data_IF_470616945970
#
_entry.id   IF_470616945970
#
_cell.length_a   1.000
_cell.length_b   1.000
_cell.length_c   1.000
_cell.angle_alpha   90.00
_cell.angle_beta   90.00
_cell.angle_gamma   90.00
#
_symmetry.space_group_name_H-M   'P 1'
#
loop_
_entity.id
_entity.type
_entity.pdbx_description
1 polymer ?
#
# COMPACT_ATOMS: atom_id res chain seq x y z
N UNK A 1 35.29 11.47 -27.00
CA UNK A 1 34.27 10.60 -26.63
C UNK A 1 34.31 10.43 -25.55
N UNK A 2 33.61 11.12 -24.57
CA UNK A 2 32.99 10.68 -23.13
C UNK A 2 32.21 10.08 -22.96
N UNK A 3 32.56 9.04 -22.23
CA UNK A 3 31.82 8.07 -21.29
C UNK A 3 30.53 8.95 -20.47
N UNK A 4 29.32 8.84 -21.07
CA UNK A 4 28.41 8.92 -20.12
C UNK A 4 28.06 7.94 -19.10
N UNK A 5 28.48 8.76 -17.67
CA UNK A 5 28.37 8.03 -17.00
C UNK A 5 26.63 7.83 -16.06
N UNK A 6 26.42 6.30 -15.67
CA UNK A 6 24.80 6.15 -15.14
C UNK A 6 24.80 7.64 -14.53
N UNK A 7 23.66 7.98 -14.71
CA UNK A 7 23.14 9.25 -14.13
C UNK A 7 22.73 8.73 -12.40
N UNK A 8 23.14 9.33 -11.39
CA UNK A 8 23.20 8.86 -9.77
C UNK A 8 21.47 8.97 -9.66
N UNK A 9 21.36 8.25 -8.28
CA UNK A 9 19.92 8.16 -8.19
C UNK A 9 19.22 9.57 -7.76
N UNK A 10 20.14 10.64 -7.40
CA UNK A 10 19.57 11.99 -7.24
C UNK A 10 19.52 12.60 -8.24
N UNK A 11 19.30 12.41 -9.31
CA UNK A 11 18.89 13.04 -10.93
C UNK A 11 17.56 12.64 -10.92
N UNK A 12 16.46 11.07 -9.98
CA UNK A 12 15.37 11.33 -10.27
C UNK A 12 14.54 12.66 -9.97
N UNK A 13 13.88 14.07 -10.05
CA UNK A 13 13.67 15.01 -10.46
C UNK A 13 12.12 14.92 -9.33
N UNK A 14 12.57 15.50 -8.75
CA UNK A 14 11.04 16.18 -7.63
C UNK A 14 9.68 15.47 -7.39
N UNK A 15 10.35 14.55 -6.39
CA UNK A 15 9.21 14.16 -5.34
C UNK A 15 8.02 15.43 -4.68
N UNK A 16 6.96 14.88 -5.32
CA UNK A 16 5.80 15.68 -4.53
C UNK A 16 5.22 14.80 -3.60
N UNK A 17 5.75 14.56 -2.89
CA UNK A 17 5.11 14.19 -1.05
C UNK A 17 5.77 12.52 -1.04
N UNK A 18 6.85 12.27 -1.47
CA UNK A 18 7.40 11.06 -0.70
C UNK A 18 8.42 10.70 0.03
N UNK A 19 8.58 11.36 1.42
CA UNK A 19 10.18 11.40 1.77
C UNK A 19 10.55 10.11 1.67
N UNK A 20 12.24 10.37 1.97
CA UNK A 20 13.41 10.02 1.37
C UNK A 20 13.01 8.62 2.63
N UNK A 21 12.20 7.57 2.00
CA UNK A 21 11.88 6.27 2.77
C UNK A 21 13.26 5.69 3.07
N UNK A 22 13.48 4.83 4.43
CA UNK A 22 14.28 3.68 4.53
C UNK A 22 14.44 2.58 3.45
N UNK A 23 15.02 2.24 2.73
CA UNK A 23 15.22 1.27 1.86
C UNK A 23 14.89 -0.39 2.44
N UNK A 24 13.23 -0.65 2.88
CA UNK A 24 13.76 -1.85 3.50
C UNK A 24 13.16 -3.21 2.32
N UNK A 25 13.27 -3.03 1.13
CA UNK A 25 13.25 -4.36 0.06
C UNK A 25 11.63 -4.74 -0.23
N UNK A 26 11.07 -3.78 -1.32
CA UNK A 26 10.08 -4.71 -2.02
C UNK A 26 10.05 -5.61 -2.59
N UNK A 27 10.03 -6.79 -1.71
CA UNK A 27 9.81 -8.46 -2.85
C UNK A 27 8.56 -9.04 -2.77
N UNK A 28 8.31 -9.05 -4.46
CA UNK A 28 7.01 -9.73 -5.12
C UNK A 28 7.34 -10.99 -4.39
N UNK A 29 6.56 -11.67 -4.06
CA UNK A 29 6.31 -13.22 -4.09
C UNK A 29 6.88 -13.99 -5.25
N UNK A 30 7.34 -13.26 -6.43
CA UNK A 30 7.57 -14.09 -7.54
C UNK A 30 9.17 -14.05 -8.24
N UNK A 31 9.95 -13.72 -7.30
CA UNK A 31 11.48 -13.47 -7.75
C UNK A 31 12.34 -12.85 -8.86
N UNK A 32 11.22 -11.17 -9.81
CA UNK A 32 11.88 -10.67 -10.35
C UNK A 32 12.16 -9.32 -9.61
N UNK A 33 13.54 -8.91 -9.48
CA UNK A 33 14.28 -7.50 -9.57
C UNK A 33 13.35 -6.99 -10.67
N UNK A 34 12.39 -6.14 -10.17
CA UNK A 34 11.58 -5.11 -11.34
C UNK A 34 12.91 -4.32 -11.99
N UNK A 35 13.40 -5.06 -13.03
CA UNK A 35 13.91 -3.47 -13.74
C UNK A 35 13.38 -2.94 -14.30
N UNK A 36 13.20 -1.96 -13.70
CA UNK A 36 12.56 -0.66 -14.10
C UNK A 36 13.69 0.15 -15.43
N UNK A 37 14.51 -0.64 -16.38
CA UNK A 37 15.01 -0.10 -17.06
C UNK A 37 14.54 -0.66 -18.54
N UNK A 38 13.67 -1.48 -18.81
CA UNK A 38 13.31 -2.19 -19.73
C UNK A 38 11.96 -1.17 -20.64
N UNK A 39 11.72 0.03 -19.84
CA UNK A 39 10.66 0.64 -20.99
C UNK A 39 11.68 0.41 -22.67
N UNK A 40 10.95 0.11 -23.78
CA UNK A 40 11.04 0.49 -24.97
C UNK A 40 11.26 1.96 -25.08
N UNK A 41 12.02 2.73 -25.68
CA UNK A 41 11.70 3.72 -25.86
C UNK A 41 11.07 3.90 -26.98
N UNK A 42 9.78 4.83 -26.77
CA UNK A 42 8.47 4.90 -28.03
C UNK A 42 9.84 6.10 -29.05
N UNK A 43 10.18 5.13 -29.94
CA UNK A 43 10.45 5.48 -31.14
C UNK A 43 9.29 5.36 -32.24
N UNK A 44 8.86 6.41 -32.47
CA UNK A 44 7.87 6.76 -33.50
C UNK A 44 7.48 5.95 -34.64
N UNK A 45 6.17 5.65 -34.57
CA UNK A 45 5.35 4.86 -35.19
C UNK A 45 3.51 4.84 -34.70
N UNK A 46 2.79 5.34 -35.06
CA UNK A 46 1.54 5.21 -34.68
C UNK A 46 1.26 3.61 -34.97
N UNK A 47 1.24 2.78 -33.68
CA UNK A 47 0.79 1.57 -33.58
C UNK A 47 -0.64 1.56 -32.90
N UNK A 48 -2.11 1.23 -33.40
CA UNK A 48 -3.32 1.34 -33.09
C UNK A 48 -3.64 1.01 -31.40
N UNK A 49 -3.86 1.33 -30.83
CA UNK A 49 -4.74 1.75 -29.37
C UNK A 49 -5.10 0.10 -29.17
N UNK A 50 -4.51 -1.10 -28.85
CA UNK A 50 -4.80 -2.27 -28.64
C UNK A 50 -5.73 -2.34 -27.81
N UNK A 51 -7.02 -3.07 -28.27
CA UNK A 51 -8.04 -3.21 -27.40
C UNK A 51 -7.60 -3.99 -26.27
N UNK A 52 -8.22 -3.97 -25.13
CA UNK A 52 -7.55 -5.13 -23.85
C UNK A 52 -8.01 -6.50 -24.39
N UNK A 53 -7.13 -7.09 -23.53
CA UNK A 53 -7.54 -8.91 -23.49
C UNK A 53 -8.88 -8.88 -23.12
N UNK A 54 -9.86 -9.88 -23.87
CA UNK A 54 -11.26 -10.05 -23.25
C UNK A 54 -11.34 -9.93 -21.74
N UNK A 55 -10.38 -10.93 -21.36
CA UNK A 55 -10.21 -11.05 -19.95
C UNK A 55 -9.69 -9.65 -18.93
N UNK A 56 -9.04 -8.67 -19.33
CA UNK A 56 -8.88 -7.02 -19.00
C UNK A 56 -10.06 -6.76 -19.06
N UNK A 57 -10.90 -6.87 -20.41
CA UNK A 57 -12.27 -6.38 -20.25
C UNK A 57 -13.47 -6.38 -19.35
N UNK A 58 -13.26 -7.95 -19.04
CA UNK A 58 -13.80 -8.72 -18.05
C UNK A 58 -13.64 -8.07 -16.83
N UNK A 59 -11.87 -7.48 -16.76
CA UNK A 59 -12.14 -6.80 -15.21
C UNK A 59 -12.23 -6.03 -15.11
N UNK A 60 -12.22 -4.59 -16.07
CA UNK A 60 -13.06 -3.52 -16.18
C UNK A 60 -14.27 -3.24 -15.57
N UNK A 61 -15.50 -4.27 -16.23
CA UNK A 61 -16.41 -4.58 -15.66
C UNK A 61 -17.37 -4.98 -14.74
N UNK A 62 -15.82 -5.99 -14.09
CA UNK A 62 -16.01 -6.41 -12.55
C UNK A 62 -15.81 -4.90 -11.18
N UNK A 63 -14.62 -4.29 -11.77
CA UNK A 63 -14.44 -2.66 -11.25
C UNK A 63 -15.29 -1.85 -11.48
N UNK A 64 -16.14 -2.03 -12.55
CA UNK A 64 -17.51 -0.89 -12.47
C UNK A 64 -18.23 -1.07 -11.52
N UNK A 65 -18.88 -2.84 -11.67
CA UNK A 65 -20.13 -3.44 -11.15
C UNK A 65 -20.00 -3.25 -9.48
N UNK A 66 -18.57 -3.36 -9.00
CA UNK A 66 -17.78 -3.08 -7.55
C UNK A 66 -18.66 -2.09 -7.24
N UNK A 67 -18.21 -0.73 -7.79
CA UNK A 67 -18.24 0.71 -7.58
C UNK A 67 -19.47 1.11 -7.76
N UNK A 68 -20.40 0.07 -8.41
CA UNK A 68 -21.96 0.83 -8.53
C UNK A 68 -22.64 -0.42 -7.18
N UNK A 69 -22.39 -1.53 -7.31
CA UNK A 69 -22.46 -2.52 -5.67
C UNK A 69 -22.26 -1.57 -4.63
N UNK A 70 -21.15 -1.14 -4.35
CA UNK A 70 -20.42 -0.37 -3.46
C UNK A 70 -21.71 1.18 -2.90
N UNK A 71 -21.81 2.20 -3.76
CA UNK A 71 -22.75 3.34 -4.04
C UNK A 71 -24.30 2.53 -3.51
N UNK A 72 -24.93 1.66 -4.07
CA UNK A 72 -25.61 0.68 -3.50
C UNK A 72 -25.80 0.16 -1.97
N UNK A 73 -24.76 0.32 -1.22
CA UNK A 73 -24.38 -0.34 0.26
C UNK A 73 -24.49 -1.98 -0.43
N UNK A 74 -24.66 -2.50 -1.50
CA UNK A 74 -24.47 -3.97 -1.61
C UNK A 74 -23.26 -4.33 -1.66
N UNK A 75 -22.22 -4.22 -0.53
CA UNK A 75 -21.40 -4.54 -0.14
C UNK A 75 -20.55 -6.00 0.02
N UNK A 76 -21.43 -7.28 0.08
CA UNK A 76 -21.36 -8.62 -0.27
C UNK A 76 -20.82 -8.29 -1.87
N UNK A 77 -21.91 -7.94 -2.73
CA UNK A 77 -21.63 -8.34 -4.26
C UNK A 77 -20.62 -6.99 -4.44
N UNK A 78 -20.23 -5.75 -3.94
CA UNK A 78 -19.03 -5.49 -3.93
C UNK A 78 -17.85 -5.89 -3.79
N UNK A 79 -17.85 -7.20 -3.10
CA UNK A 79 -16.89 -7.36 -2.33
C UNK A 79 -16.38 -8.55 -3.30
N UNK A 80 -17.54 -9.00 -3.80
CA UNK A 80 -17.07 -10.45 -4.53
C UNK A 80 -16.53 -9.86 -6.14
N UNK A 81 -17.40 -8.71 -6.38
CA UNK A 81 -16.58 -8.00 -7.83
C UNK A 81 -15.21 -7.77 -7.60
N UNK A 82 -14.87 -7.13 -6.79
CA UNK A 82 -13.96 -6.59 -6.69
C UNK A 82 -12.85 -7.28 -6.38
N UNK A 83 -13.13 -8.77 -5.41
CA UNK A 83 -11.68 -9.72 -5.59
C UNK A 83 -11.56 -10.51 -6.87
N UNK A 84 -12.55 -10.40 -7.65
CA UNK A 84 -12.44 -10.96 -9.57
C UNK A 84 -11.38 -9.88 -9.57
N UNK A 85 -11.92 -8.54 -9.84
CA UNK A 85 -11.05 -7.66 -10.85
C UNK A 85 -9.72 -7.75 -9.85
N UNK A 86 -9.32 -7.76 -9.17
CA UNK A 86 -8.01 -8.28 -8.14
C UNK A 86 -7.31 -8.69 -9.30
N UNK A 87 -7.72 -10.04 -9.01
CA UNK A 87 -7.23 -10.88 -9.11
C UNK A 87 -6.49 -11.73 -10.95
N UNK A 88 -8.16 -10.75 -11.74
CA UNK A 88 -7.08 -10.31 -13.36
C UNK A 88 -6.30 -9.55 -13.11
N UNK A 89 -6.58 -8.09 -12.37
CA UNK A 89 -5.40 -7.27 -12.36
C UNK A 89 -3.77 -7.26 -11.88
N UNK A 90 -4.07 -8.37 -11.29
CA UNK A 90 -2.38 -8.54 -10.16
C UNK A 90 -1.34 -8.72 -11.06
N UNK A 91 -1.56 -9.65 -12.32
CA UNK A 91 -0.36 -10.50 -13.04
C UNK A 91 -0.65 -9.28 -14.52
N UNK A 92 -1.41 -8.31 -14.48
CA UNK A 92 -1.91 -7.70 -16.29
C UNK A 92 -0.72 -6.63 -15.96
N UNK A 93 -0.64 -5.98 -17.53
CA UNK A 93 0.65 -4.97 -17.47
C UNK A 93 -0.03 -3.37 -17.00
N UNK A 94 -1.24 -3.80 -16.68
CA UNK A 94 -2.48 -2.60 -16.27
C UNK A 94 -2.76 -2.26 -15.07
N UNK A 95 -1.07 -1.67 -14.53
CA UNK A 95 -0.99 -1.05 -13.18
C UNK A 95 -2.05 -0.04 -12.76
N UNK A 96 -2.53 0.25 -13.41
CA UNK A 96 -3.47 1.76 -12.87
C UNK A 96 -5.34 0.93 -12.66
N UNK A 97 -5.22 -0.18 -13.26
CA UNK A 97 -6.24 -0.95 -12.85
C UNK A 97 -6.22 -1.22 -11.56
N UNK A 98 -4.93 -2.21 -11.36
CA UNK A 98 -5.16 -2.98 -10.42
C UNK A 98 -4.59 -2.15 -9.05
N UNK A 99 -4.29 -1.01 -9.23
CA UNK A 99 -4.13 -0.05 -7.65
C UNK A 99 -5.82 0.66 -7.54
N UNK A 100 -6.50 1.00 -8.77
CA UNK A 100 -7.60 1.35 -8.29
C UNK A 100 -9.03 0.21 -7.90
N UNK A 101 -8.45 -0.84 -7.99
CA UNK A 101 -8.93 -2.21 -7.16
C UNK A 101 -9.05 -2.62 -6.40
N UNK A 102 -7.49 -2.25 -5.83
CA UNK A 102 -7.48 -1.74 -4.60
C UNK A 102 -7.48 -0.80 -3.58
N UNK A 103 -8.02 0.15 -4.46
CA UNK A 103 -8.49 1.64 -3.84
C UNK A 103 -10.26 1.68 -3.53
N UNK A 104 -10.67 1.29 -4.52
CA UNK A 104 -12.01 0.80 -3.89
C UNK A 104 -12.02 -0.56 -2.80
N UNK A 105 -11.04 -1.89 -3.08
CA UNK A 105 -11.12 -2.43 -1.66
C UNK A 105 -11.39 -1.80 -0.59
N UNK A 106 -10.44 -0.78 -0.35
CA UNK A 106 -10.31 -0.14 0.83
C UNK A 106 -11.57 0.55 1.07
N UNK A 107 -12.30 1.44 -0.15
CA UNK A 107 -13.43 1.92 0.10
C UNK A 107 -14.65 1.00 0.87
N UNK A 108 -14.33 -0.24 0.34
CA UNK A 108 -15.53 -1.31 0.44
C UNK A 108 -15.32 -1.21 2.61
N UNK A 109 -13.88 -1.85 2.97
CA UNK A 109 -13.56 -2.21 4.28
C UNK A 109 -13.88 -0.88 5.07
N UNK A 110 -13.51 0.28 5.07
CA UNK A 110 -14.27 1.92 5.13
C UNK A 110 -15.49 2.02 5.48
N UNK A 111 -16.56 1.31 3.97
CA UNK A 111 -18.09 1.18 4.72
C UNK A 111 -18.31 0.13 5.88
N UNK A 112 -17.97 -0.85 5.68
CA UNK A 112 -17.57 -2.00 6.51
C UNK A 112 -17.10 -1.66 8.31
N UNK A 113 -16.95 -0.58 8.40
CA UNK A 113 -16.04 0.31 9.29
C UNK A 113 -14.86 -0.43 9.96
N UNK A 114 -14.36 -1.70 8.77
CA UNK A 114 -12.72 -2.08 9.06
C UNK A 114 -12.23 -1.15 8.86
N UNK A 115 -11.57 0.00 9.62
CA UNK A 115 -10.87 0.72 9.01
C UNK A 115 -9.25 0.29 8.89
N UNK A 116 -8.70 -0.08 9.85
CA UNK A 116 -7.66 -0.89 9.70
C UNK A 116 -7.21 -1.79 8.45
N UNK A 117 -8.21 -2.59 7.88
CA UNK A 117 -8.48 -3.51 6.91
C UNK A 117 -8.43 -2.28 5.14
N UNK A 118 -9.24 -1.23 5.72
CA UNK A 118 -9.35 -0.42 4.60
C UNK A 118 -7.70 0.38 4.66
N UNK A 119 -7.29 0.90 5.34
CA UNK A 119 -5.98 1.41 5.94
C UNK A 119 -5.20 0.79 4.98
N UNK A 120 -5.08 -0.59 5.50
CA UNK A 120 -3.81 -1.12 4.29
C UNK A 120 -4.25 -1.28 2.72
N UNK A 121 -5.24 -1.33 2.45
CA UNK A 121 -5.60 -1.59 1.00
C UNK A 121 -5.57 0.13 0.71
N UNK A 122 -5.84 0.80 1.04
CA UNK A 122 -5.37 2.54 0.69
C UNK A 122 -3.88 2.61 0.31
N UNK A 123 -2.62 2.08 1.60
CA UNK A 123 -1.89 2.09 1.60
C UNK A 123 -0.89 1.44 0.58
N UNK A 124 -1.64 -0.07 0.46
CA UNK A 124 -0.94 -0.76 -0.77
C UNK A 124 -1.31 -0.01 -2.29
N UNK A 125 -2.57 0.03 -2.39
CA UNK A 125 -3.33 1.01 -4.03
C UNK A 125 -2.12 2.20 -4.11
N UNK A 126 -1.46 2.92 -3.20
CA UNK A 126 -0.83 3.60 -3.12
C UNK A 126 0.94 3.84 -3.50
N UNK A 127 1.39 2.45 -2.87
CA UNK A 127 2.45 2.13 -3.25
C UNK A 127 2.13 1.37 -4.34
N UNK A 128 1.27 0.99 -5.13
CA UNK A 128 1.30 0.44 -6.09
C UNK A 128 1.20 1.17 -7.57
N UNK A 129 0.78 2.62 -7.39
CA UNK A 129 0.94 3.30 -8.21
C UNK A 129 0.54 4.60 -7.90
N UNK A 130 1.05 6.06 -8.16
CA UNK A 130 0.64 7.13 -8.18
C UNK A 130 -0.49 7.87 -9.04
N UNK A 131 -1.17 6.73 -9.72
CA UNK A 131 -2.31 7.45 -10.84
C UNK A 131 -3.52 7.61 -10.15
N UNK A 132 -3.83 7.14 -8.71
CA UNK A 132 -5.33 7.65 -8.05
C UNK A 132 -4.73 8.27 -7.03
N UNK A 133 -4.43 9.73 -7.09
CA UNK A 133 -4.66 11.10 -5.36
C UNK A 133 -5.22 10.66 -4.66
N UNK A 134 -6.67 9.96 -4.97
CA UNK A 134 -7.02 9.51 -3.70
C UNK A 134 -6.67 8.66 -2.76
N UNK A 135 -6.20 7.50 -3.22
CA UNK A 135 -5.76 6.78 -1.94
C UNK A 135 -5.10 7.08 -1.07
N UNK A 136 -4.27 8.08 -1.46
CA UNK A 136 -3.21 8.73 -0.34
C UNK A 136 -4.16 9.57 0.64
N UNK A 137 -4.69 10.60 0.06
CA UNK A 137 -6.02 11.27 0.54
C UNK A 137 -6.77 10.39 1.44
N UNK A 138 -7.14 9.41 1.34
CA UNK A 138 -8.25 8.62 1.80
C UNK A 138 -7.79 7.79 2.89
N UNK A 139 -6.17 7.37 2.98
CA UNK A 139 -5.68 6.93 3.99
C UNK A 139 -5.28 7.29 4.95
N UNK A 140 -4.82 9.12 4.67
CA UNK A 140 -4.77 10.34 5.50
C UNK A 140 -5.73 10.20 6.21
N UNK A 141 -7.10 10.41 5.60
CA UNK A 141 -8.35 10.30 6.10
C UNK A 141 -8.76 9.53 7.22
N UNK A 142 -8.29 8.25 7.02
CA UNK A 142 -8.42 7.49 8.12
C UNK A 142 -7.36 7.94 9.38
N UNK A 143 -6.38 8.24 9.39
CA UNK A 143 -5.00 8.34 10.45
C UNK A 143 -5.16 9.56 11.03
N UNK A 144 -6.12 10.03 10.59
CA UNK A 144 -6.41 11.97 11.09
C UNK A 144 -7.71 11.61 11.86
N UNK A 145 -7.95 12.45 12.98
CA UNK A 145 -9.68 13.06 13.59
C UNK A 145 -10.26 11.13 14.39
N UNK A 146 -11.09 11.54 14.37
CA UNK A 146 -12.02 10.50 15.14
C UNK A 146 -11.80 9.13 14.97
N UNK A 147 -11.25 8.80 14.16
CA UNK A 147 -10.87 7.26 13.51
C UNK A 147 -9.66 6.64 14.15
N UNK A 148 -8.62 7.49 14.71
CA UNK A 148 -7.57 6.85 15.15
C UNK A 148 -7.51 6.03 16.35
N UNK A 149 -8.59 6.54 17.24
CA UNK A 149 -8.72 5.45 18.53
C UNK A 149 -9.41 4.07 18.05
N UNK A 150 -10.69 3.78 17.05
CA UNK A 150 -10.86 2.89 16.24
C UNK A 150 -9.86 2.39 15.68
N UNK A 151 -8.91 2.39 15.64
CA UNK A 151 -7.59 2.42 14.61
C UNK A 151 -6.79 1.54 15.43
N UNK A 152 -6.42 2.31 16.49
CA UNK A 152 -5.38 1.78 17.51
C UNK A 152 -6.44 0.31 18.71
N UNK A 153 -7.69 0.40 18.61
CA UNK A 153 -8.44 -0.86 19.15
C UNK A 153 -8.59 -1.86 17.98
N UNK A 154 -8.88 -1.60 16.83
CA UNK A 154 -8.84 -2.61 15.60
C UNK A 154 -6.95 -3.31 15.49
N UNK A 155 -6.21 -2.56 15.85
CA UNK A 155 -5.07 -2.83 15.53
C UNK A 155 -4.17 -3.86 17.10
N UNK A 156 -5.22 -3.66 18.04
CA UNK A 156 -5.27 -4.99 18.91
C UNK A 156 -5.83 -6.22 18.57
N UNK A 157 -6.72 -6.48 17.42
CA UNK A 157 -7.51 -7.79 17.29
C UNK A 157 -6.69 -7.76 15.71
N UNK A 158 -5.40 -8.80 15.61
CA UNK A 158 -4.92 -9.13 13.99
C UNK A 158 -5.92 -9.39 12.96
N UNK A 159 -7.52 -10.44 13.32
CA UNK A 159 -8.51 -10.23 12.36
C UNK A 159 -9.11 -9.40 11.69
N UNK A 160 -9.08 -7.91 12.61
CA UNK A 160 -9.79 -6.80 12.07
C UNK A 160 -8.69 -5.75 11.53
N UNK A 161 -7.19 -5.87 11.90
CA UNK A 161 -5.99 -5.44 11.51
C UNK A 161 -5.89 -6.02 9.65
N UNK A 162 -5.34 -7.10 9.80
CA UNK A 162 -5.10 -7.92 8.87
C UNK A 162 -6.10 -8.84 7.60
N UNK A 163 -6.63 -8.37 6.85
CA UNK A 163 -7.41 -8.93 6.34
C UNK A 163 -6.94 -10.73 5.58
N UNK A 164 -5.66 -11.18 5.63
CA UNK A 164 -5.36 -12.45 5.25
C UNK A 164 -4.91 -13.00 6.75
N UNK A 165 -4.60 -14.32 6.92
CA UNK A 165 -4.96 -15.28 8.31
C UNK A 165 -3.93 -14.85 9.53
N UNK A 166 -3.38 -16.00 10.11
CA UNK A 166 -2.63 -15.77 11.19
C UNK A 166 -0.99 -15.21 10.96
N UNK A 167 -0.54 -14.71 10.72
CA UNK A 167 0.70 -14.67 10.50
C UNK A 167 0.93 -13.17 9.03
N UNK A 168 1.58 -12.55 9.16
CA UNK A 168 2.07 -11.75 8.01
C UNK A 168 3.00 -12.32 7.37
N UNK A 169 2.72 -12.09 5.57
CA UNK A 169 3.79 -12.50 4.46
C UNK A 169 4.89 -10.95 4.90
N UNK A 170 6.04 -11.21 4.31
CA UNK A 170 7.09 -10.21 4.57
C UNK A 170 6.46 -9.10 3.44
N UNK A 171 5.86 -9.08 1.91
CA UNK A 171 5.46 -7.74 1.48
C UNK A 171 4.31 -6.73 2.23
N UNK A 172 3.11 -7.55 3.08
CA UNK A 172 2.15 -7.04 3.92
C UNK A 172 3.08 -6.55 5.07
N UNK A 173 4.32 -7.10 6.23
CA UNK A 173 4.82 -6.78 6.83
C UNK A 173 5.43 -5.17 6.27
N UNK A 174 5.89 -5.38 5.16
CA UNK A 174 6.44 -3.98 4.26
C UNK A 174 5.63 -3.02 4.59
N UNK A 175 4.19 -3.36 4.10
CA UNK A 175 2.98 -2.65 3.84
C UNK A 175 2.82 -1.58 5.88
N UNK A 176 2.24 -2.43 6.36
CA UNK A 176 2.50 -2.01 7.97
C UNK A 176 3.71 -1.14 8.74
N UNK A 177 5.09 -1.40 8.42
CA UNK A 177 6.17 -1.05 8.65
C UNK A 177 6.06 0.24 8.27
N UNK A 178 6.00 0.78 6.68
CA UNK A 178 6.22 1.65 5.90
C UNK A 178 5.01 2.53 6.45
N UNK A 179 3.76 2.21 6.63
CA UNK A 179 2.45 2.83 7.15
C UNK A 179 3.27 3.51 8.68
N UNK A 180 3.51 2.56 9.21
CA UNK A 180 4.33 3.19 10.81
C UNK A 180 5.12 4.07 11.18
N UNK A 181 6.02 3.67 10.31
CA UNK A 181 7.39 4.89 9.97
C UNK A 181 6.73 6.18 9.27
N UNK A 182 6.23 6.29 8.20
CA UNK A 182 5.09 7.21 7.83
C UNK A 182 4.62 8.10 8.52
N UNK A 183 3.64 7.34 9.27
CA UNK A 183 2.82 8.30 10.66
C UNK A 183 4.41 9.11 12.12
N UNK A 184 4.90 8.14 11.91
CA UNK A 184 5.98 8.77 13.05
C UNK A 184 6.82 9.91 12.22
N UNK A 185 7.37 9.95 11.02
CA UNK A 185 8.31 10.83 10.48
C UNK A 185 7.41 12.20 9.79
N UNK A 186 6.19 12.13 9.65
CA UNK A 186 4.88 12.86 8.88
C UNK A 186 4.36 13.73 10.15
N UNK A 187 4.43 13.28 11.57
CA UNK A 187 3.87 13.82 12.57
C UNK A 187 4.52 13.66 14.02
N UNK A 188 4.46 15.20 14.69
CA UNK A 188 4.31 14.91 16.19
C UNK A 188 3.23 15.23 17.19
N UNK A 189 2.44 14.53 16.52
CA UNK A 189 1.01 15.08 17.17
C UNK A 189 1.13 13.68 17.82
N UNK A 190 0.94 13.27 19.41
CA UNK A 190 0.84 11.94 20.56
C UNK A 190 0.01 11.08 19.96
N UNK A 191 -1.38 11.86 19.35
CA UNK A 191 -2.49 10.40 19.34
C UNK A 191 -1.46 9.67 17.85
N UNK A 192 -1.12 10.27 17.06
CA UNK A 192 -0.88 10.09 15.79
C UNK A 192 0.49 8.72 15.72
N UNK A 193 1.80 9.20 17.26
CA UNK A 193 2.86 8.39 17.36
C UNK A 193 2.02 7.47 18.33
N UNK A 194 0.89 7.57 19.09
CA UNK A 194 0.32 6.05 19.84
C UNK A 194 -0.10 5.26 18.56
N UNK A 195 -0.84 5.40 17.41
CA UNK A 195 -1.10 5.02 16.54
C UNK A 195 0.07 3.81 16.06
N UNK A 196 1.21 4.74 15.36
CA UNK A 196 2.39 4.28 15.00
C UNK A 196 2.83 3.41 15.81
N UNK A 197 3.05 3.06 17.00
CA UNK A 197 3.31 2.19 18.21
C UNK A 197 2.37 1.54 18.11
N UNK A 198 0.75 1.59 17.90
CA UNK A 198 -0.15 0.51 18.07
C UNK A 198 -0.03 -0.76 16.27
N UNK A 199 0.48 -0.32 15.42
CA UNK A 199 0.79 -0.62 14.38
C UNK A 199 2.10 -1.36 14.32
N UNK A 200 2.86 -0.80 14.71
CA UNK A 200 4.43 -1.55 14.95
C UNK A 200 4.18 -2.82 16.08
N UNK A 201 3.59 -2.79 17.58
CA UNK A 201 3.04 -3.60 17.88
C UNK A 201 2.43 -4.79 17.43
N UNK A 202 1.28 -4.59 16.69
CA UNK A 202 1.11 -5.15 15.59
C UNK A 202 1.86 -6.43 14.65
N UNK A 203 2.85 -5.43 13.77
CA UNK A 203 3.34 -5.93 13.25
C UNK A 203 4.68 -7.41 14.15
N UNK A 204 5.11 -6.20 14.98
CA UNK A 204 5.93 -7.06 15.89
C UNK A 204 5.34 -8.54 16.10
N UNK A 205 3.92 -8.71 16.74
CA UNK A 205 2.74 -9.80 17.08
C UNK A 205 2.54 -10.66 15.96
N UNK A 206 3.01 -10.11 14.95
CA UNK A 206 2.28 -11.21 13.85
C UNK A 206 3.61 -11.55 12.70
N UNK A 207 4.51 -10.80 13.09
CA UNK A 207 5.80 -11.53 12.16
C UNK A 207 7.07 -12.28 12.70
N UNK A 208 6.30 -13.31 13.95
CA UNK A 208 7.47 -13.95 14.36
C UNK A 208 8.25 -15.35 13.68
N UNK A 209 8.36 -15.29 12.74
CA UNK A 209 8.81 -16.16 11.30
C UNK A 209 9.35 -15.71 10.61
N UNK A 210 9.37 -13.98 10.22
CA UNK A 210 10.27 -13.04 9.37
C UNK A 210 11.55 -13.18 10.23
N UNK A 211 12.57 -13.54 8.95
CA UNK A 211 13.86 -13.31 9.43
C UNK A 211 14.46 -12.11 8.37
N UNK A 212 14.84 -10.99 9.52
CA UNK A 212 15.35 -9.69 8.89
C UNK A 212 17.00 -9.79 9.80
N UNK A 213 17.82 -9.38 8.35
CA UNK A 213 19.13 -9.38 8.17
C UNK A 213 19.37 -8.20 7.95
N UNK A 214 20.42 -7.21 8.55
CA UNK A 214 21.37 -6.53 8.31
C UNK A 214 20.37 -5.53 8.61
N UNK A 215 20.70 -4.44 7.74
CA UNK A 215 19.66 -2.55 7.61
C UNK A 215 18.26 -3.02 8.14
N UNK A 216 17.61 -3.96 7.57
CA UNK A 216 15.81 -4.40 7.52
C UNK A 216 16.26 -4.63 9.18
N UNK A 217 16.92 -5.39 10.08
CA UNK A 217 16.86 -5.53 11.14
C UNK A 217 16.91 -4.64 11.80
N UNK A 218 18.17 -3.94 11.86
CA UNK A 218 18.06 -2.59 12.72
C UNK A 218 17.19 -1.77 12.20
N UNK A 219 16.46 -1.18 10.86
CA UNK A 219 15.08 -0.55 10.88
C UNK A 219 14.10 -0.84 11.70
N UNK A 220 13.74 -2.62 11.62
CA UNK A 220 12.48 -3.05 12.14
C UNK A 220 12.85 -2.79 14.22
N UNK A 221 14.08 -2.94 14.41
CA UNK A 221 14.00 -2.94 15.94
C UNK A 221 14.31 -1.05 16.42
N UNK A 222 14.95 -0.59 15.66
CA UNK A 222 14.66 1.13 16.10
C UNK A 222 13.86 1.82 16.24
N UNK A 223 12.57 1.29 14.99
CA UNK A 223 11.56 2.41 14.69
C UNK A 223 10.78 2.56 15.99
N UNK A 224 10.47 1.14 17.07
CA UNK A 224 9.52 1.86 17.86
C UNK A 224 10.49 2.53 19.16
N UNK A 225 11.64 2.30 19.36
CA UNK A 225 12.69 3.10 20.41
C UNK A 225 12.47 4.66 19.62
N UNK A 226 12.39 4.85 18.25
CA UNK A 226 12.32 6.27 18.11
C UNK A 226 10.97 7.09 18.06
N UNK A 227 9.61 6.08 17.86
CA UNK A 227 8.58 6.82 18.13
C UNK A 227 8.52 7.28 20.11
N UNK A 228 8.73 6.00 20.70
CA UNK A 228 8.69 6.36 22.59
C UNK A 228 9.29 7.61 22.23
N UNK A 229 10.78 7.51 21.93
CA UNK A 229 11.57 9.21 21.96
C UNK A 229 10.72 10.15 21.79
N UNK A 230 9.89 10.33 20.96
CA UNK A 230 9.11 11.28 20.35
C UNK A 230 7.99 11.36 21.26
N UNK A 231 7.21 10.94 21.60
CA UNK A 231 6.51 10.34 22.73
C UNK A 231 6.73 11.21 24.13
N UNK A 232 7.93 10.80 24.62
CA UNK A 232 8.42 11.44 25.49
C UNK A 232 9.12 12.73 25.73
N UNK A 233 9.27 13.19 24.69
CA UNK A 233 9.86 14.55 24.72
C UNK A 233 8.85 16.18 25.00
#
# INVERSE_FOLDING_TARGET
MDEWKVGDPSDWGDHVGVPDIPYMGYINDDGYEEDYSTFPEENGGSKPKSLGSPEEDHGKILLVKAKVYLKWGNLDGAMSCINQAIDIFKNSRRIGYYENSLHVKGMIYEKMEQYARALFFYHKAFKVGECVSNAFDDRNKLIDGDKIDILKEQFKDYRTAYPFGSSLKRDDFIIYWDLAWRINEDSSDTEKLELALEVIGFVKRMAPSIEFVGREKELYENLEKEILEKINK
#
